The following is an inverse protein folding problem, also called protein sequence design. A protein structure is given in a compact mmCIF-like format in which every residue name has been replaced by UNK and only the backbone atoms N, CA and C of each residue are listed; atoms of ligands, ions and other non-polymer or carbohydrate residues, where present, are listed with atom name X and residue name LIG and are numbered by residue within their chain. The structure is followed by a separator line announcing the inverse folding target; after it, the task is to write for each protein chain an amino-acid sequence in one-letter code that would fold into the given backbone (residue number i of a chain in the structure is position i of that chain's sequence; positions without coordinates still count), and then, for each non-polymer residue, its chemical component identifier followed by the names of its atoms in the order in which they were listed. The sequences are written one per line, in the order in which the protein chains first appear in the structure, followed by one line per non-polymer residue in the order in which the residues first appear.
data_IF_817543234912
#
_entry.id   IF_817543234912
#
_cell.length_a   1.000
_cell.length_b   1.000
_cell.length_c   1.000
_cell.angle_alpha   90.00
_cell.angle_beta   90.00
_cell.angle_gamma   90.00
#
_symmetry.space_group_name_H-M   'P 1'
#
loop_
_entity.id
_entity.type
_entity.pdbx_description
1 polymer ?
#
# COMPACT_ATOMS: atom_id res chain seq x y z
N UNK A 1 -40.88 78.53 -32.39
CA UNK A 1 -39.67 78.70 -32.03
C UNK A 1 -39.54 78.56 -30.35
N UNK A 2 -38.64 77.34 -30.18
CA UNK A 2 -37.20 76.95 -30.22
C UNK A 2 -37.12 75.42 -29.44
N UNK A 3 -36.86 75.03 -30.15
CA UNK A 3 -36.54 72.91 -30.35
C UNK A 3 -35.69 72.65 -29.18
N UNK A 4 -35.64 72.11 -27.95
CA UNK A 4 -34.90 71.37 -27.26
C UNK A 4 -35.23 69.91 -27.18
N UNK A 5 -34.47 69.20 -28.13
CA UNK A 5 -34.24 67.86 -28.73
C UNK A 5 -33.20 67.10 -27.64
N UNK A 6 -34.21 66.40 -26.90
CA UNK A 6 -32.66 65.73 -25.70
C UNK A 6 -32.80 63.77 -26.08
N UNK A 7 -31.62 63.50 -26.80
CA UNK A 7 -31.78 62.61 -27.31
C UNK A 7 -31.14 61.44 -26.09
N UNK A 8 -32.32 60.65 -25.77
CA UNK A 8 -31.40 59.51 -25.14
C UNK A 8 -30.72 58.54 -25.38
N UNK A 9 -29.87 58.57 -25.67
CA UNK A 9 -28.70 57.26 -26.33
C UNK A 9 -28.92 56.12 -25.07
N UNK A 10 -29.71 55.01 -25.12
CA UNK A 10 -29.55 54.10 -23.97
C UNK A 10 -28.28 52.97 -24.89
N UNK A 11 -27.53 52.87 -24.29
CA UNK A 11 -25.68 52.26 -24.66
C UNK A 11 -26.45 50.44 -24.00
N UNK A 12 -26.53 49.82 -24.76
CA UNK A 12 -27.29 48.25 -24.91
C UNK A 12 -25.85 47.40 -25.26
N UNK A 13 -25.28 47.46 -23.52
CA UNK A 13 -23.94 46.50 -23.86
C UNK A 13 -23.78 44.98 -24.22
N UNK A 14 -23.92 44.61 -25.23
CA UNK A 14 -23.81 43.47 -25.23
C UNK A 14 -22.63 42.91 -24.41
N UNK A 15 -22.28 42.34 -23.56
CA UNK A 15 -21.83 41.40 -22.71
C UNK A 15 -21.52 40.29 -23.85
N UNK A 16 -20.38 39.79 -24.41
CA UNK A 16 -20.39 38.18 -24.82
C UNK A 16 -20.21 37.20 -23.68
N UNK A 17 -21.08 36.37 -23.42
CA UNK A 17 -21.11 35.33 -22.63
C UNK A 17 -20.14 34.36 -22.77
N UNK A 18 -18.49 34.30 -22.14
CA UNK A 18 -18.17 33.61 -21.80
C UNK A 18 -18.52 32.70 -21.06
N UNK A 19 -17.91 31.15 -21.91
CA UNK A 19 -18.82 30.11 -21.48
C UNK A 19 -17.56 30.05 -20.01
N UNK A 20 -17.70 30.15 -18.59
CA UNK A 20 -17.37 29.49 -17.10
C UNK A 20 -17.11 28.17 -17.65
N UNK A 21 -16.43 27.48 -18.24
CA UNK A 21 -15.57 25.84 -17.84
C UNK A 21 -15.24 25.77 -16.79
N UNK A 22 -16.65 25.84 -15.79
CA UNK A 22 -16.49 25.51 -14.48
C UNK A 22 -15.74 24.27 -14.32
N UNK A 23 -14.63 23.97 -13.60
CA UNK A 23 -13.58 23.09 -13.27
C UNK A 23 -14.51 22.04 -12.56
N UNK A 24 -15.11 21.42 -13.38
CA UNK A 24 -15.78 20.08 -12.29
C UNK A 24 -14.80 18.90 -12.66
N UNK A 25 -14.65 18.33 -11.15
CA UNK A 25 -13.97 17.17 -10.85
C UNK A 25 -15.20 16.23 -10.60
N UNK A 26 -16.34 15.87 -11.20
CA UNK A 26 -16.57 14.85 -11.12
C UNK A 26 -16.58 13.60 -11.86
N UNK A 27 -15.72 13.91 -13.14
CA UNK A 27 -14.89 12.83 -14.11
C UNK A 27 -13.81 12.37 -13.24
N UNK A 28 -13.03 12.80 -12.39
CA UNK A 28 -12.11 12.35 -11.70
C UNK A 28 -12.22 11.64 -10.41
N UNK A 29 -13.56 11.85 -9.59
CA UNK A 29 -14.15 11.53 -8.81
C UNK A 29 -14.87 9.87 -9.53
N UNK A 30 -15.36 10.42 -10.57
CA UNK A 30 -16.25 9.38 -11.29
C UNK A 30 -14.83 7.89 -11.51
N UNK A 31 -13.24 8.71 -11.84
CA UNK A 31 -12.45 7.46 -12.31
C UNK A 31 -11.99 6.87 -10.80
N UNK A 32 -11.71 7.75 -9.98
CA UNK A 32 -11.54 7.34 -8.48
C UNK A 32 -12.00 6.35 -8.05
N UNK A 33 -13.68 6.31 -8.15
CA UNK A 33 -14.22 5.59 -7.45
C UNK A 33 -14.70 4.06 -8.50
N UNK A 34 -14.42 4.75 -9.57
CA UNK A 34 -14.27 3.14 -10.78
C UNK A 34 -12.95 2.53 -10.73
N UNK A 35 -11.51 3.21 -10.27
CA UNK A 35 -10.31 2.46 -9.66
C UNK A 35 -10.72 1.45 -8.71
N UNK A 36 -11.15 2.26 -7.39
CA UNK A 36 -11.42 1.72 -6.50
C UNK A 36 -12.30 0.08 -6.49
N UNK A 37 -12.96 0.50 -7.31
CA UNK A 37 -14.34 -0.79 -7.10
C UNK A 37 -13.77 -2.21 -8.21
N UNK A 38 -12.57 -1.52 -8.95
CA UNK A 38 -12.04 -2.24 -9.81
C UNK A 38 -11.00 -3.33 -8.77
N UNK A 39 -10.30 -2.61 -8.02
CA UNK A 39 -9.29 -2.93 -7.15
C UNK A 39 -10.22 -3.81 -6.05
N UNK A 40 -11.22 -3.26 -5.32
CA UNK A 40 -12.06 -4.28 -4.42
C UNK A 40 -12.43 -5.44 -5.03
N UNK A 41 -12.78 -5.57 -6.67
CA UNK A 41 -13.40 -6.73 -7.32
C UNK A 41 -12.41 -7.50 -7.83
N UNK A 42 -10.96 -7.30 -8.05
CA UNK A 42 -9.64 -8.47 -8.10
C UNK A 42 -9.27 -8.42 -7.03
N UNK A 43 -9.57 -8.23 -5.50
CA UNK A 43 -9.18 -8.12 -4.69
C UNK A 43 -10.03 -9.74 -4.40
N UNK A 44 -11.34 -9.28 -4.18
CA UNK A 44 -12.67 -10.04 -4.09
C UNK A 44 -12.06 -11.23 -4.70
N UNK A 45 -11.99 -11.16 -5.92
CA UNK A 45 -11.23 -12.64 -7.48
C UNK A 45 -10.67 -13.38 -6.58
N UNK A 46 -9.62 -12.99 -6.26
CA UNK A 46 -8.26 -13.39 -6.08
C UNK A 46 -8.58 -14.33 -4.56
N UNK A 47 -9.65 -14.05 -3.47
CA UNK A 47 -10.16 -14.35 -2.60
C UNK A 47 -11.10 -15.78 -3.32
N UNK A 48 -10.93 -17.08 -3.52
CA UNK A 48 -11.88 -17.68 -4.09
C UNK A 48 -12.72 -18.27 -2.41
N UNK A 49 -13.80 -18.49 -2.28
CA UNK A 49 -14.62 -19.43 -1.25
C UNK A 49 -13.98 -20.39 -0.65
N UNK A 50 -13.21 -21.34 -1.27
CA UNK A 50 -12.38 -22.13 -0.87
C UNK A 50 -11.47 -22.03 -0.29
N UNK A 51 -10.64 -21.12 -0.61
CA UNK A 51 -9.18 -20.13 -0.35
C UNK A 51 -9.39 -19.42 1.00
N UNK A 52 -10.62 -18.80 1.18
CA UNK A 52 -11.03 -17.98 2.22
C UNK A 52 -11.11 -19.01 3.94
N UNK A 53 -12.20 -20.15 3.52
CA UNK A 53 -11.84 -20.87 4.43
C UNK A 53 -10.72 -21.38 5.24
N UNK A 54 -10.04 -21.95 4.54
CA UNK A 54 -8.33 -22.49 4.76
C UNK A 54 -7.38 -21.31 5.31
N UNK A 55 -7.75 -20.39 5.64
CA UNK A 55 -7.01 -18.49 6.26
C UNK A 55 -7.80 -18.02 7.38
N UNK A 56 -9.32 -18.34 7.00
CA UNK A 56 -10.18 -18.54 8.69
C UNK A 56 -9.90 -18.70 9.90
N UNK A 57 -9.46 -18.11 10.53
CA UNK A 57 -9.10 -18.20 11.76
C UNK A 57 -7.67 -18.81 11.81
N UNK A 58 -7.02 -18.16 10.75
CA UNK A 58 -5.53 -18.20 10.97
C UNK A 58 -4.45 -16.89 11.18
N UNK A 59 -3.99 -17.05 12.28
CA UNK A 59 -2.82 -16.16 12.89
C UNK A 59 -1.59 -15.99 12.14
N UNK A 60 -1.54 -14.40 11.29
CA UNK A 60 -1.00 -13.97 10.30
C UNK A 60 0.09 -12.91 11.64
N UNK A 61 1.05 -13.33 11.35
CA UNK A 61 2.48 -11.92 12.17
C UNK A 61 2.97 -11.08 10.82
N UNK A 62 3.12 -9.86 10.87
CA UNK A 62 3.68 -9.13 9.92
C UNK A 62 4.82 -8.63 10.17
N UNK A 63 5.63 -8.60 9.84
CA UNK A 63 7.16 -8.10 10.14
C UNK A 63 7.35 -7.39 8.64
N UNK A 64 7.78 -6.23 9.32
CA UNK A 64 8.49 -4.98 8.40
C UNK A 64 9.63 -4.47 8.59
N UNK A 65 10.91 -4.55 8.11
CA UNK A 65 12.27 -4.29 7.87
C UNK A 65 12.45 -3.28 6.47
N UNK A 66 13.06 -2.12 6.41
CA UNK A 66 13.73 -1.10 5.52
C UNK A 66 15.08 -1.97 5.24
N UNK A 67 15.86 -1.93 3.95
CA UNK A 67 16.66 -2.25 3.39
C UNK A 67 17.89 -1.10 3.35
N UNK A 68 18.48 -0.90 4.42
CA UNK A 68 19.77 0.60 3.45
C UNK A 68 20.98 -0.19 3.92
N UNK A 69 22.03 0.20 2.85
CA UNK A 69 23.32 0.34 3.14
C UNK A 69 23.24 -1.53 2.80
N UNK A 70 22.59 -2.18 1.99
CA UNK A 70 22.52 -3.91 2.21
C UNK A 70 22.05 -4.42 3.55
N UNK A 71 21.80 -3.91 4.68
CA UNK A 71 21.79 -4.48 5.95
C UNK A 71 20.36 -3.79 6.38
N UNK A 72 19.40 -5.02 7.47
CA UNK A 72 17.96 -4.89 7.45
C UNK A 72 17.94 -3.86 9.02
N UNK A 73 17.05 -2.76 8.62
CA UNK A 73 16.72 -2.40 9.71
C UNK A 73 15.40 -2.75 10.50
N UNK A 74 15.09 -2.38 11.59
CA UNK A 74 14.05 -2.18 12.06
C UNK A 74 13.36 -1.29 12.96
N UNK A 75 12.86 -0.12 12.22
CA UNK A 75 12.96 0.74 12.93
C UNK A 75 12.05 1.72 11.48
N UNK A 76 11.44 2.48 11.62
CA UNK A 76 10.59 3.82 10.96
C UNK A 76 8.95 3.02 10.22
N UNK A 77 8.93 1.85 10.26
CA UNK A 77 7.91 1.44 9.53
C UNK A 77 6.98 1.50 10.32
N UNK A 78 6.46 1.99 11.94
CA UNK A 78 5.38 1.66 12.75
C UNK A 78 3.68 2.34 11.65
N UNK A 79 4.42 3.15 11.27
CA UNK A 79 2.79 3.92 9.97
C UNK A 79 2.40 2.68 8.76
N UNK A 80 3.84 2.31 7.83
CA UNK A 80 3.25 1.29 7.45
C UNK A 80 2.82 0.06 7.59
N UNK A 81 3.49 -0.80 8.99
CA UNK A 81 2.88 -1.50 9.78
C UNK A 81 1.33 -1.60 9.88
N UNK A 82 1.00 -0.34 10.56
CA UNK A 82 -0.96 0.16 10.69
C UNK A 82 -1.60 -0.03 9.49
N UNK A 83 -0.69 0.53 8.02
CA UNK A 83 -1.04 0.27 6.68
C UNK A 83 -1.49 -1.04 6.33
N UNK A 84 -0.56 -1.55 6.30
CA UNK A 84 -0.36 -3.30 5.63
C UNK A 84 -2.00 -3.80 6.94
N UNK A 85 -1.09 -4.05 7.88
CA UNK A 85 -2.64 -4.06 8.87
C UNK A 85 -3.72 -4.17 8.72
N UNK A 86 -4.05 -2.84 8.20
CA UNK A 86 -5.63 -2.25 8.03
C UNK A 86 -5.57 -3.01 6.84
N UNK A 87 -4.80 -3.16 5.76
CA UNK A 87 -5.53 -3.93 4.78
C UNK A 87 -6.07 -5.15 4.39
N UNK A 88 -5.07 -6.00 5.93
CA UNK A 88 -4.91 -6.91 5.91
C UNK A 88 -6.47 -7.63 6.89
N UNK A 89 -6.33 -6.70 7.70
CA UNK A 89 -7.97 -6.96 8.64
C UNK A 89 -9.16 -6.59 7.64
N UNK A 90 -9.54 -5.62 6.66
CA UNK A 90 -10.21 -5.71 5.62
C UNK A 90 -10.50 -6.50 4.62
N UNK A 91 -9.47 -7.53 4.58
CA UNK A 91 -9.25 -9.00 4.28
C UNK A 91 -10.34 -9.74 5.21
N UNK A 92 -10.71 -9.62 6.45
CA UNK A 92 -11.36 -10.26 7.38
C UNK A 92 -10.25 -11.66 8.23
N UNK A 93 -8.69 -11.00 7.51
CA UNK A 93 -8.00 -11.93 8.37
C UNK A 93 -7.57 -11.89 9.96
N UNK A 94 -7.35 -11.85 10.44
CA UNK A 94 -7.01 -12.63 12.37
C UNK A 94 -5.31 -11.94 11.97
N UNK A 95 -4.76 -10.97 12.56
CA UNK A 95 -3.50 -10.56 12.52
C UNK A 95 -3.17 -9.73 14.14
N UNK A 96 -1.67 -10.14 13.99
CA UNK A 96 -0.68 -10.16 15.27
C UNK A 96 -0.39 -8.75 15.44
N UNK A 97 -0.86 -7.89 16.36
CA UNK A 97 -0.54 -6.44 16.55
C UNK A 97 1.74 -6.24 16.59
N UNK A 98 2.14 -5.15 16.13
CA UNK A 98 3.45 -4.90 16.53
C UNK A 98 3.73 -4.88 17.87
N UNK A 99 2.74 -4.32 18.83
CA UNK A 99 2.93 -4.52 20.54
C UNK A 99 3.07 -6.00 20.96
N UNK A 100 1.89 -7.02 20.22
CA UNK A 100 2.03 -8.56 20.73
C UNK A 100 3.22 -9.13 20.24
N UNK A 101 3.69 -8.43 18.87
CA UNK A 101 5.37 -9.23 18.57
C UNK A 101 6.35 -8.86 19.55
N UNK A 102 6.32 -7.54 19.59
CA UNK A 102 7.32 -6.79 20.11
C UNK A 102 7.60 -7.41 21.18
N UNK A 103 6.34 -7.79 22.07
CA UNK A 103 6.17 -8.15 23.51
C UNK A 103 7.10 -9.51 23.84
N UNK A 104 6.78 -10.17 22.99
CA UNK A 104 6.85 -11.72 22.60
C UNK A 104 8.26 -12.47 21.83
N UNK A 105 8.83 -11.59 20.77
CA UNK A 105 10.01 -12.13 19.90
C UNK A 105 10.76 -10.74 20.30
N UNK A 106 11.93 -10.83 20.16
CA UNK A 106 12.97 -9.95 20.36
C UNK A 106 13.73 -9.64 18.95
N UNK A 107 14.35 -8.50 18.85
CA UNK A 107 14.44 -7.49 17.86
C UNK A 107 14.95 -8.51 17.07
N UNK A 108 16.26 -9.04 17.22
CA UNK A 108 17.29 -9.59 16.74
C UNK A 108 17.20 -10.84 15.77
N UNK A 109 15.42 -11.32 16.73
CA UNK A 109 15.11 -13.05 16.39
C UNK A 109 13.67 -12.03 15.16
N UNK A 110 13.08 -11.84 15.10
CA UNK A 110 12.47 -10.47 14.21
C UNK A 110 13.39 -9.84 12.83
N UNK A 111 14.40 -10.19 13.31
CA UNK A 111 15.89 -9.55 11.98
C UNK A 111 16.26 -11.37 10.96
N UNK A 112 16.58 -12.08 12.02
CA UNK A 112 16.69 -13.22 11.69
C UNK A 112 15.39 -13.98 11.04
N UNK A 113 14.25 -13.61 11.03
CA UNK A 113 13.03 -14.15 10.30
C UNK A 113 13.03 -13.73 8.81
N UNK A 114 13.33 -11.82 8.85
CA UNK A 114 13.34 -11.27 7.92
C UNK A 114 14.46 -11.71 6.99
N UNK A 115 15.18 -12.07 6.83
CA UNK A 115 16.46 -12.77 6.91
C UNK A 115 16.48 -14.12 6.38
N UNK A 116 14.94 -14.71 6.43
CA UNK A 116 14.83 -15.88 5.82
C UNK A 116 15.26 -17.07 6.50
N UNK A 117 15.44 -16.91 8.07
CA UNK A 117 15.58 -17.96 9.19
C UNK A 117 14.53 -18.72 9.52
N UNK A 118 14.66 -20.45 9.31
CA UNK A 118 13.24 -20.97 9.45
C UNK A 118 13.53 -21.21 10.78
N UNK A 119 14.33 -21.37 11.47
CA UNK A 119 14.31 -21.81 12.72
C UNK A 119 14.23 -20.31 14.06
N UNK A 120 14.14 -19.44 13.24
CA UNK A 120 14.11 -18.33 14.16
C UNK A 120 12.14 -18.33 13.93
N UNK A 121 11.72 -18.80 12.57
CA UNK A 121 10.21 -18.27 12.44
C UNK A 121 9.80 -19.55 12.73
N UNK A 122 9.92 -20.40 13.35
CA UNK A 122 9.46 -21.86 13.73
C UNK A 122 9.51 -21.34 15.50
N UNK A 123 10.75 -20.70 16.01
CA UNK A 123 10.77 -20.70 17.68
C UNK A 123 9.54 -19.32 17.48
N UNK A 124 9.32 -18.64 16.85
CA UNK A 124 8.64 -17.47 16.68
C UNK A 124 7.08 -17.65 17.15
N UNK A 125 6.89 -18.68 16.15
CA UNK A 125 5.36 -18.91 15.59
C UNK A 125 5.00 -19.72 17.15
N UNK A 126 5.81 -20.68 17.08
CA UNK A 126 4.90 -21.29 18.87
C UNK A 126 4.85 -20.32 19.98
N UNK A 127 5.48 -19.04 19.95
CA UNK A 127 5.40 -18.57 20.77
C UNK A 127 4.36 -17.05 20.71
N UNK A 128 4.06 -17.07 19.58
CA UNK A 128 3.00 -16.26 19.14
C UNK A 128 1.81 -16.49 19.10
N UNK A 129 2.22 -17.82 18.37
CA UNK A 129 0.75 -18.93 18.41
C UNK A 129 0.20 -18.02 16.46
N UNK A 130 1.63 -17.83 15.69
CA UNK A 130 0.91 -17.06 14.21
C UNK A 130 1.21 -18.70 13.45
N UNK A 131 0.04 -18.89 12.79
CA UNK A 131 0.14 -19.43 11.32
C UNK A 131 1.05 -19.56 10.27
N UNK A 132 1.18 -18.13 9.54
CA UNK A 132 1.56 -17.52 9.06
C UNK A 132 2.65 -16.57 9.43
N UNK A 133 3.51 -16.09 8.63
CA UNK A 133 4.57 -14.91 8.45
C UNK A 133 4.14 -14.13 7.06
N UNK A 134 4.15 -12.34 7.27
CA UNK A 134 4.17 -11.88 6.14
C UNK A 134 5.68 -11.45 6.93
N UNK A 135 6.59 -11.12 5.35
CA UNK A 135 7.92 -10.47 5.96
C UNK A 135 7.96 -9.10 4.65
N UNK A 136 7.79 -8.37 5.22
CA UNK A 136 7.86 -6.74 4.36
C UNK A 136 9.46 -6.63 4.51
N UNK A 137 10.05 -5.86 3.25
CA UNK A 137 11.07 -5.31 3.30
C UNK A 137 11.09 -4.25 2.30
N UNK A 138 11.23 -3.53 3.19
CA UNK A 138 11.21 -1.95 2.01
C UNK A 138 13.15 -1.28 1.87
N UNK A 139 12.98 -1.18 0.75
CA UNK A 139 14.26 -0.87 -0.13
C UNK A 139 14.31 0.49 -0.43
N UNK A 140 14.79 1.72 -0.30
CA UNK A 140 14.42 3.35 -0.64
C UNK A 140 15.55 3.59 -1.00
N UNK A 141 15.47 4.45 -2.03
CA UNK A 141 16.80 5.27 -2.67
C UNK A 141 16.11 6.47 -2.99
N UNK A 142 16.70 7.70 -2.07
CA UNK A 142 16.55 8.95 -1.81
C UNK A 142 17.80 10.10 -2.82
N UNK A 143 17.47 10.39 -4.15
CA UNK A 143 18.86 11.40 -4.83
C UNK A 143 18.13 11.81 -5.40
N UNK A 144 19.24 13.03 -6.17
CA UNK A 144 18.88 13.84 -7.32
C UNK A 144 19.10 13.04 -9.12
N UNK A 145 17.84 12.89 -9.00
CA UNK A 145 17.96 12.44 -10.76
C UNK A 145 18.33 13.47 -11.64
N UNK A 146 20.00 13.59 -12.52
CA UNK A 146 20.78 14.24 -13.00
C UNK A 146 19.91 14.50 -14.33
N UNK A 147 19.26 13.58 -14.84
CA UNK A 147 18.46 13.55 -16.35
C UNK A 147 17.85 15.07 -16.15
N UNK A 148 16.66 14.46 -15.09
CA UNK A 148 15.67 15.46 -14.86
C UNK A 148 15.95 16.84 -14.31
N UNK A 149 17.75 17.06 -13.47
CA UNK A 149 17.66 18.09 -12.49
C UNK A 149 15.94 17.71 -11.33
N UNK A 150 15.99 16.88 -10.90
CA UNK A 150 15.06 17.07 -9.43
C UNK A 150 15.57 15.77 -8.90
N UNK A 151 14.95 15.96 -7.06
CA UNK A 151 14.90 15.03 -6.53
C UNK A 151 14.11 13.99 -6.68
N UNK A 152 14.78 12.70 -6.74
CA UNK A 152 13.51 11.38 -7.10
C UNK A 152 13.72 10.42 -5.86
N UNK A 153 12.74 9.85 -5.30
CA UNK A 153 12.74 9.08 -4.05
C UNK A 153 11.87 7.77 -5.21
N UNK A 154 12.96 6.19 -5.01
CA UNK A 154 12.31 5.16 -5.59
C UNK A 154 12.28 4.44 -4.71
N UNK A 155 11.39 3.37 -4.30
CA UNK A 155 10.87 2.63 -3.27
C UNK A 155 10.47 1.67 -3.76
N UNK A 156 10.73 0.13 -3.22
CA UNK A 156 10.60 -1.40 -3.56
C UNK A 156 10.30 -1.73 -2.10
N UNK A 157 9.03 -2.24 -2.26
CA UNK A 157 8.58 -2.93 -1.06
C UNK A 157 8.31 -4.63 -1.84
N UNK A 158 9.43 -5.74 -0.69
CA UNK A 158 9.02 -6.99 -1.37
C UNK A 158 8.40 -7.41 -0.06
N UNK A 159 6.89 -8.08 -0.48
CA UNK A 159 6.43 -8.80 0.41
C UNK A 159 6.46 -10.20 0.08
N UNK A 160 6.35 -11.66 1.10
CA UNK A 160 6.74 -12.55 1.31
C UNK A 160 5.92 -13.53 2.27
N UNK A 161 5.25 -14.51 1.82
CA UNK A 161 4.36 -14.71 2.45
C UNK A 161 4.73 -16.15 2.85
N UNK A 162 4.77 -16.83 4.06
CA UNK A 162 5.86 -18.14 4.83
C UNK A 162 4.83 -18.96 5.54
N UNK A 163 4.91 -20.28 5.98
CA UNK A 163 4.41 -20.59 6.86
C UNK A 163 4.74 -20.39 8.39
N UNK A 164 4.30 -21.25 9.17
CA UNK A 164 5.39 -20.96 10.61
C UNK A 164 6.54 -21.79 10.35
N UNK A 165 7.11 -22.81 9.95
CA UNK A 165 8.30 -23.07 9.80
C UNK A 165 9.45 -22.14 8.46
N UNK A 166 8.99 -20.95 8.33
CA UNK A 166 9.65 -20.00 7.42
C UNK A 166 9.69 -20.67 5.84
N UNK A 167 8.94 -21.70 5.54
CA UNK A 167 8.64 -22.24 3.92
C UNK A 167 8.28 -21.18 3.36
N UNK A 168 8.75 -20.29 2.17
CA UNK A 168 8.22 -19.39 1.47
C UNK A 168 6.80 -20.20 0.48
N UNK A 169 5.99 -19.18 0.89
CA UNK A 169 4.47 -19.62 0.31
C UNK A 169 4.83 -18.94 -1.51
N UNK A 170 4.93 -17.72 -0.96
CA UNK A 170 4.59 -16.63 -2.35
C UNK A 170 5.11 -15.09 -1.95
N UNK A 171 5.67 -14.75 -3.15
CA UNK A 171 6.28 -13.16 -2.82
C UNK A 171 5.96 -12.50 -3.72
N UNK A 172 5.77 -11.18 -3.70
CA UNK A 172 5.02 -9.80 -4.28
C UNK A 172 5.52 -8.72 -3.87
N UNK A 173 6.06 -8.03 -5.21
CA UNK A 173 6.83 -7.06 -5.38
C UNK A 173 6.00 -5.62 -5.93
N UNK A 174 6.07 -4.68 -4.52
CA UNK A 174 5.41 -3.51 -4.89
C UNK A 174 6.59 -2.35 -5.34
N UNK A 175 6.13 -1.56 -5.83
CA UNK A 175 7.34 -0.68 -6.58
C UNK A 175 7.03 1.15 -6.86
N UNK A 176 7.29 2.11 -6.30
CA UNK A 176 6.57 3.73 -6.62
C UNK A 176 8.02 4.37 -6.80
N UNK A 177 7.99 5.53 -7.77
CA UNK A 177 8.76 6.53 -7.57
C UNK A 177 8.34 7.92 -7.74
N UNK A 178 8.65 8.69 -6.86
CA UNK A 178 7.96 9.71 -6.23
C UNK A 178 9.04 10.97 -6.74
N UNK A 179 8.83 11.98 -7.44
CA UNK A 179 9.39 13.18 -8.57
C UNK A 179 9.20 14.35 -7.12
N UNK A 180 9.10 14.35 -6.33
CA UNK A 180 8.03 15.66 -5.73
C UNK A 180 9.11 15.59 -3.91
N UNK A 181 9.87 15.04 -3.45
CA UNK A 181 10.43 15.11 -2.40
C UNK A 181 12.05 14.31 -1.76
N UNK A 182 12.13 14.11 -0.83
CA UNK A 182 12.66 13.03 0.01
C UNK A 182 12.21 11.86 0.66
N UNK A 183 11.54 12.51 1.53
CA UNK A 183 10.66 11.23 2.34
C UNK A 183 9.89 10.29 1.36
N UNK A 184 11.02 8.92 1.82
CA UNK A 184 10.62 7.55 1.65
C UNK A 184 9.97 7.12 1.89
N UNK A 185 9.45 7.69 3.33
CA UNK A 185 8.34 6.51 4.25
C UNK A 185 7.19 7.05 3.61
N UNK A 186 6.79 8.10 3.24
CA UNK A 186 5.90 8.73 2.81
C UNK A 186 5.45 8.35 1.26
N UNK A 187 6.33 7.99 0.69
CA UNK A 187 6.45 6.97 -0.65
C UNK A 187 5.89 5.55 -0.27
N UNK A 188 6.58 5.58 0.28
CA UNK A 188 6.02 3.66 0.76
C UNK A 188 5.03 3.43 1.05
N UNK A 189 4.35 5.00 1.76
CA UNK A 189 3.03 4.31 2.31
C UNK A 189 2.19 4.56 1.50
N UNK A 190 2.56 5.59 0.10
CA UNK A 190 1.76 5.45 -0.66
C UNK A 190 1.30 4.76 -1.70
N UNK A 191 2.39 3.52 -1.61
CA UNK A 191 2.66 2.54 -2.66
C UNK A 191 1.63 1.09 -1.71
N UNK A 192 1.74 1.20 -0.48
CA UNK A 192 0.89 0.31 0.47
C UNK A 192 -0.30 0.56 0.06
N UNK A 193 -0.74 1.80 0.36
CA UNK A 193 -2.58 2.37 0.03
C UNK A 193 -3.02 2.21 -1.01
N UNK A 194 -2.05 2.03 -2.34
CA UNK A 194 -2.40 2.52 -3.50
C UNK A 194 -2.68 0.23 -3.86
N UNK A 195 -1.33 -0.04 -3.46
CA UNK A 195 -1.26 -1.41 -4.16
C UNK A 195 -1.87 -2.55 -3.11
N UNK A 196 -1.18 -1.96 -1.92
CA UNK A 196 -1.16 -2.91 -0.62
C UNK A 196 -2.28 -3.92 -0.51
N UNK A 197 -3.75 -3.88 -0.82
CA UNK A 197 -4.71 -4.43 -0.90
C UNK A 197 -4.54 -5.36 -2.36
N UNK A 198 -4.16 -5.27 -3.03
CA UNK A 198 -4.01 -5.72 -4.50
C UNK A 198 -3.32 -6.97 -4.04
N UNK A 199 -1.78 -6.68 -3.55
CA UNK A 199 -0.53 -7.25 -3.03
C UNK A 199 -0.63 -8.60 -2.34
N UNK A 200 -1.43 -8.14 -1.15
CA UNK A 200 -1.87 -8.93 -0.24
C UNK A 200 -3.09 -10.20 -0.97
N UNK A 201 -3.52 -9.85 -1.32
CA UNK A 201 -4.63 -10.55 -2.18
C UNK A 201 -3.90 -11.48 -3.10
N UNK A 202 -2.90 -11.24 -3.79
CA UNK A 202 -2.14 -11.79 -4.73
C UNK A 202 -0.95 -12.90 -3.91
N UNK A 203 -0.87 -12.90 -2.87
CA UNK A 203 0.22 -13.45 -1.83
C UNK A 203 -1.03 -14.59 -1.24
N UNK A 204 -2.11 -14.22 -1.94
CA UNK A 204 -2.80 -15.76 -0.76
C UNK A 204 -3.32 -16.25 -1.77
N UNK A 205 -3.85 -15.59 -2.91
CA UNK A 205 -4.50 -16.20 -4.38
C UNK A 205 -2.73 -17.65 -4.51
N UNK A 206 -1.67 -17.06 -4.79
CA UNK A 206 -0.98 -17.46 -5.37
C UNK A 206 -1.05 -18.84 -4.29
N UNK A 207 -0.88 -18.71 -2.60
CA UNK A 207 -1.09 -19.28 -1.67
C UNK A 207 -1.74 -21.11 -2.00
N UNK A 208 -2.83 -20.43 -2.32
CA UNK A 208 -4.20 -21.39 -2.61
C UNK A 208 -4.37 -22.10 -3.81
N UNK A 209 -3.51 -21.28 -4.35
CA UNK A 209 -3.45 -22.09 -5.96
C UNK A 209 -2.35 -23.10 -5.84
N UNK A 210 -1.37 -23.10 -4.87
CA UNK A 210 -0.15 -24.16 -4.36
C UNK A 210 -0.67 -25.14 -3.71
N UNK A 211 -1.64 -24.58 -2.47
CA UNK A 211 -1.92 -25.79 -1.74
C UNK A 211 -3.48 -26.53 -1.90
N UNK A 212 -3.94 -26.35 -2.97
CA UNK A 212 -4.63 -27.29 -3.86
C UNK A 212 -4.47 -28.25 -4.82
N UNK A 213 -2.67 -28.44 -4.68
CA UNK A 213 -1.97 -29.53 -5.26
C UNK A 213 -1.63 -30.46 -4.18
#
# INVERSE_FOLDING_TARGET
MRRLLVLAFAFLVLAPDVPARAFSFSEEESKGSQATAAKRAAVSAALSAPCRSSIKGKRIALLLAERTGGKLALGGSGVLFDAVNQQLQQLGLSTITQGQINAQIAAAERLAILNNDPDAALAASGRIGADFFIRGVISGRAGKNLMVNANEVAVTIMMTLTDARGRVLSSQKMSAESWAGQDVVGAALSVIEDEGAVAVANLYRDFCAQAGK
#
